data_IF_438634610106
#
_entry.id   IF_438634610106
#
_cell.length_a   1.000
_cell.length_b   1.000
_cell.length_c   1.000
_cell.angle_alpha   90.00
_cell.angle_beta   90.00
_cell.angle_gamma   90.00
#
_symmetry.space_group_name_H-M   'P 1'
#
loop_
_entity.id
_entity.type
_entity.pdbx_description
1 polymer ?
#
# COMPACT_ATOMS: atom_id res chain seq x y z
N UNK A 1 -4.99 15.93 -1.00
CA UNK A 1 -4.53 16.08 0.43
C UNK A 1 -3.71 16.66 0.85
N UNK A 2 -2.09 16.56 0.03
CA UNK A 2 -1.28 17.00 0.44
C UNK A 2 -0.84 18.81 0.56
N UNK A 3 -1.98 19.45 -0.14
CA UNK A 3 -1.84 20.74 -0.10
C UNK A 3 -2.69 21.25 0.97
N UNK A 4 -3.24 20.45 1.66
CA UNK A 4 -4.32 20.38 2.97
C UNK A 4 -3.43 20.90 3.93
N UNK A 5 -2.36 19.74 4.27
CA UNK A 5 -1.29 19.64 5.03
C UNK A 5 -0.37 20.50 5.12
N UNK A 6 -0.09 21.07 3.89
CA UNK A 6 0.97 21.83 3.49
C UNK A 6 0.21 23.53 4.17
N UNK A 7 -0.70 23.57 3.88
CA UNK A 7 -1.77 24.90 4.27
C UNK A 7 -2.03 25.15 5.97
N UNK A 8 -2.51 24.33 6.56
CA UNK A 8 -2.97 23.80 7.70
C UNK A 8 -1.93 23.47 8.96
N UNK A 9 -1.17 22.47 8.57
CA UNK A 9 0.08 22.16 9.60
C UNK A 9 0.82 23.37 10.35
N UNK A 10 0.53 23.21 11.64
CA UNK A 10 1.05 24.08 12.23
C UNK A 10 0.18 25.70 11.96
N UNK A 11 -1.19 25.79 11.75
CA UNK A 11 -1.68 26.93 11.74
C UNK A 11 -2.78 26.78 13.08
N UNK A 12 -2.95 28.16 13.67
CA UNK A 12 -3.30 28.53 15.27
C UNK A 12 -5.04 28.73 14.31
N UNK A 13 -5.68 27.90 15.31
CA UNK A 13 -7.24 28.01 15.38
C UNK A 13 -7.56 28.13 16.68
N UNK A 14 -8.40 29.57 16.80
CA UNK A 14 -8.46 29.47 18.50
C UNK A 14 -7.77 29.90 19.03
N UNK A 15 -6.66 30.46 19.05
CA UNK A 15 -5.14 30.20 19.92
C UNK A 15 -4.50 28.64 19.96
N UNK A 16 -4.92 27.73 19.30
CA UNK A 16 -4.33 26.48 19.43
C UNK A 16 -3.92 26.57 18.06
N UNK A 17 -2.38 26.01 18.26
CA UNK A 17 -1.83 25.00 17.07
C UNK A 17 -2.64 23.45 17.07
N UNK A 18 -2.63 23.31 15.33
CA UNK A 18 -3.66 22.32 15.53
C UNK A 18 -2.30 21.70 14.13
N UNK A 19 -2.41 20.61 14.48
CA UNK A 19 -1.76 19.83 13.31
C UNK A 19 -2.06 18.70 12.81
N UNK A 20 -1.85 19.23 11.48
CA UNK A 20 -2.89 18.33 10.09
C UNK A 20 -1.84 17.19 9.69
N UNK A 21 -2.11 16.06 9.94
CA UNK A 21 -1.47 14.63 9.17
C UNK A 21 -1.82 14.15 8.68
N UNK A 22 -1.28 13.27 7.49
CA UNK A 22 -1.94 12.10 6.90
C UNK A 22 -2.42 11.11 7.84
N UNK A 23 -3.75 10.86 7.81
CA UNK A 23 -3.67 9.91 9.39
C UNK A 23 -3.10 8.38 8.99
N UNK A 24 -2.92 8.44 10.36
CA UNK A 24 -1.95 7.27 10.06
C UNK A 24 -2.63 5.22 9.81
N UNK A 25 -2.31 4.66 8.21
CA UNK A 25 -3.45 3.86 8.26
C UNK A 25 -2.73 2.30 8.68
N UNK A 26 -3.04 1.72 9.58
CA UNK A 26 -2.67 0.24 9.51
C UNK A 26 -2.93 -1.04 8.38
N UNK A 27 -3.15 -0.73 7.89
CA UNK A 27 -4.08 -1.11 6.46
C UNK A 27 -3.08 -1.24 5.23
N UNK A 28 -1.70 -0.99 5.51
CA UNK A 28 -1.18 -0.95 4.19
C UNK A 28 -0.44 -2.51 4.36
N UNK A 29 -0.29 -2.99 3.22
CA UNK A 29 0.58 -4.26 3.16
C UNK A 29 1.75 -4.05 1.90
N UNK A 30 2.70 -4.58 2.27
CA UNK A 30 3.79 -4.84 1.23
C UNK A 30 3.55 -6.85 0.11
N UNK A 31 3.07 -6.16 -0.86
CA UNK A 31 3.20 -7.92 -1.22
C UNK A 31 4.35 -8.43 -2.33
N UNK A 32 5.44 -9.48 -1.97
CA UNK A 32 6.71 -9.43 -2.50
C UNK A 32 6.15 -10.76 -3.38
N UNK A 33 7.60 -10.93 -3.86
CA UNK A 33 8.13 -12.59 -4.53
C UNK A 33 6.38 -12.79 -5.82
N UNK A 34 6.48 -11.26 -6.49
CA UNK A 34 5.57 -11.64 -7.75
C UNK A 34 6.40 -12.05 -8.79
N UNK A 35 5.72 -12.82 -9.74
CA UNK A 35 5.98 -12.79 -11.36
C UNK A 35 6.62 -11.29 -11.74
N UNK A 36 7.24 -12.03 -12.60
CA UNK A 36 8.49 -10.26 -13.37
C UNK A 36 7.26 -9.85 -14.25
N UNK A 37 6.54 -10.66 -14.90
CA UNK A 37 4.99 -10.57 -16.08
C UNK A 37 4.17 -9.96 -14.83
N UNK A 38 3.98 -10.00 -13.98
CA UNK A 38 2.77 -10.00 -13.68
C UNK A 38 2.42 -8.48 -13.46
N UNK A 39 1.27 -8.25 -14.38
CA UNK A 39 0.68 -6.68 -14.37
C UNK A 39 -0.05 -6.03 -13.49
N UNK A 40 0.47 -4.81 -13.52
CA UNK A 40 -0.15 -3.96 -12.09
C UNK A 40 -2.16 -4.59 -12.19
N UNK A 41 -2.82 -4.73 -13.67
CA UNK A 41 -4.15 -5.00 -13.45
C UNK A 41 -4.43 -6.48 -12.76
N UNK A 42 -3.66 -7.24 -13.24
CA UNK A 42 -3.60 -8.78 -12.08
C UNK A 42 -3.20 -8.66 -10.73
N UNK A 43 -2.53 -7.73 -10.28
CA UNK A 43 -1.90 -6.98 -8.62
C UNK A 43 -3.18 -6.43 -8.42
N UNK A 44 -3.89 -5.94 -8.99
CA UNK A 44 -5.39 -5.82 -8.67
C UNK A 44 -6.53 -6.36 -8.23
N UNK A 45 -6.61 -6.87 -9.30
CA UNK A 45 -7.40 -8.51 -9.55
C UNK A 45 -7.37 -9.55 -8.06
N UNK A 46 -6.31 -9.66 -7.85
CA UNK A 46 -5.74 -10.39 -6.58
C UNK A 46 -6.31 -9.77 -5.46
N UNK A 47 -5.94 -8.63 -5.03
CA UNK A 47 -6.07 -8.38 -3.66
C UNK A 47 -7.61 -7.34 -3.37
N UNK A 48 -8.27 -6.74 -4.43
CA UNK A 48 -9.41 -6.59 -4.68
C UNK A 48 -10.50 -7.17 -4.02
N UNK A 49 -10.76 -8.59 -4.14
CA UNK A 49 -11.54 -9.06 -3.69
C UNK A 49 -11.66 -9.66 -1.96
N UNK A 50 -10.22 -8.86 -1.32
CA UNK A 50 -10.45 -8.82 0.02
C UNK A 50 -10.96 -7.55 0.65
N UNK A 51 -11.57 -6.77 0.23
CA UNK A 51 -11.84 -5.28 -0.11
C UNK A 51 -11.94 -4.18 -0.36
N UNK A 52 -12.53 -2.98 0.01
CA UNK A 52 -12.21 -2.10 -1.08
C UNK A 52 -10.83 -1.55 -0.70
N UNK A 53 -9.69 -0.80 -2.02
CA UNK A 53 -8.33 -0.24 -1.61
C UNK A 53 -8.77 1.08 -1.60
N UNK A 54 -7.79 1.69 -0.98
CA UNK A 54 -7.11 2.91 -1.24
C UNK A 54 -5.96 3.25 -1.94
N UNK A 55 -4.73 2.54 -1.88
CA UNK A 55 -3.65 2.69 -2.73
C UNK A 55 -4.03 0.96 -3.14
N UNK A 56 -3.47 0.94 -4.58
CA UNK A 56 -2.50 -0.38 -4.93
C UNK A 56 -1.74 0.17 -6.17
N UNK A 57 -0.35 -0.53 -6.43
CA UNK A 57 0.72 0.01 -6.85
C UNK A 57 2.03 -1.25 -6.68
N UNK A 58 2.40 -1.98 -8.30
CA UNK A 58 3.65 -2.67 -8.26
C UNK A 58 4.98 -1.27 -8.78
N UNK A 59 5.91 -2.00 -7.81
CA UNK A 59 6.92 -1.40 -7.91
C UNK A 59 7.70 -1.49 -9.22
N UNK A 60 8.10 -0.33 -10.44
CA UNK A 60 9.00 -0.91 -11.20
C UNK A 60 9.68 -0.21 -11.17
N UNK A 61 10.99 -0.82 -12.17
CA UNK A 61 12.51 -0.44 -12.27
C UNK A 61 12.70 0.72 -13.03
N UNK A 62 12.96 2.11 -12.53
CA UNK A 62 13.24 3.76 -13.81
C UNK A 62 13.96 3.00 -14.73
N UNK A 63 15.16 2.67 -14.51
CA UNK A 63 15.74 2.27 -15.23
C UNK A 63 15.81 1.27 -16.53
N UNK A 64 14.72 0.21 -16.17
CA UNK A 64 14.19 -0.94 -17.13
C UNK A 64 13.03 -1.20 -17.32
N UNK A 65 12.24 -0.32 -16.80
CA UNK A 65 10.82 -0.72 -17.22
C UNK A 65 10.00 -1.61 -16.17
N UNK A 66 10.74 -3.09 -15.88
CA UNK A 66 10.36 -3.72 -15.51
C UNK A 66 9.84 -4.37 -14.14
N UNK A 67 9.31 -5.03 -13.71
CA UNK A 67 8.75 -5.01 -12.39
C UNK A 67 9.35 -5.46 -10.86
N UNK A 68 9.85 -5.16 -10.08
CA UNK A 68 10.59 -5.39 -8.87
C UNK A 68 10.08 -6.60 -8.44
N UNK A 69 9.00 -6.89 -8.35
CA UNK A 69 8.43 -8.27 -8.15
C UNK A 69 7.84 -8.04 -6.71
N UNK A 70 7.41 -6.32 -6.59
CA UNK A 70 6.78 -6.56 -5.42
C UNK A 70 5.62 -4.91 -5.64
N UNK A 71 4.72 -4.97 -4.72
CA UNK A 71 4.19 -3.96 -5.08
C UNK A 71 3.39 -3.68 -3.26
N UNK A 72 2.21 -2.59 -3.29
CA UNK A 72 1.92 -2.19 -1.81
C UNK A 72 0.25 -2.31 -2.10
N UNK A 73 0.07 -2.79 -1.15
CA UNK A 73 -1.57 -2.23 -1.56
C UNK A 73 -2.19 -2.24 0.20
N UNK A 74 -3.20 -0.59 0.24
CA UNK A 74 -3.79 -0.29 1.21
C UNK A 74 -5.10 -0.50 1.13
N UNK A 75 -6.00 -0.62 1.79
CA UNK A 75 -7.24 -0.97 2.08
C UNK A 75 -7.84 0.04 3.26
N UNK A 76 -8.69 0.26 3.01
CA UNK A 76 -9.84 1.18 3.47
C UNK A 76 -10.10 0.66 4.69
N UNK A 77 -10.14 -0.48 5.39
CA UNK A 77 -10.11 -1.29 6.52
C UNK A 77 -8.92 -2.41 6.80
N UNK A 78 -8.53 -2.39 8.27
CA UNK A 78 -7.66 -2.92 8.64
C UNK A 78 -7.91 -4.36 8.61
N UNK A 79 -9.21 -4.72 8.83
CA UNK A 79 -9.33 -6.33 8.63
C UNK A 79 -9.46 -6.59 7.28
N UNK A 80 -9.66 -6.09 6.67
CA UNK A 80 -9.05 -6.22 5.09
C UNK A 80 -8.32 -6.95 4.48
N UNK A 81 -6.99 -5.59 5.21
CA UNK A 81 -5.78 -6.28 4.68
C UNK A 81 -5.47 -7.46 5.60
N UNK A 82 -5.67 -7.31 6.87
CA UNK A 82 -5.66 -8.73 8.07
C UNK A 82 -5.82 -9.90 6.95
N UNK A 83 -7.28 -10.01 6.30
CA UNK A 83 -7.47 -11.40 5.54
C UNK A 83 -6.61 -11.70 4.46
N UNK A 84 -6.30 -10.06 3.33
CA UNK A 84 -5.39 -10.13 2.48
C UNK A 84 -4.03 -10.90 2.93
N UNK A 85 -3.30 -10.54 3.96
CA UNK A 85 -1.89 -11.06 5.04
C UNK A 85 -2.08 -12.54 4.96
N UNK A 86 -3.47 -12.90 5.53
CA UNK A 86 -3.41 -13.99 6.11
C UNK A 86 -3.78 -15.42 4.59
N UNK A 87 -4.49 -14.78 3.64
CA UNK A 87 -4.69 -15.78 2.61
C UNK A 87 -3.40 -15.87 1.59
N UNK A 88 -2.61 -14.39 1.25
CA UNK A 88 -1.90 -14.34 0.42
C UNK A 88 -0.15 -14.54 0.70
N UNK A 89 -0.28 -14.26 2.26
CA UNK A 89 1.06 -15.10 2.42
C UNK A 89 1.08 -16.35 2.43
N UNK A 90 2.19 -16.96 1.50
CA UNK A 90 2.53 -18.01 1.39
C UNK A 90 2.16 -18.72 0.36
N UNK A 91 1.08 -17.99 -0.46
CA UNK A 91 0.23 -18.47 -1.65
C UNK A 91 1.35 -18.65 -2.68
N UNK A 92 1.08 -19.74 -3.23
CA UNK A 92 1.58 -19.99 -4.53
C UNK A 92 0.61 -19.46 -6.14
N UNK A 93 2.24 -18.53 -6.41
CA UNK A 93 1.69 -18.52 -7.61
C UNK A 93 2.71 -18.56 -8.76
N UNK A 94 2.15 -19.71 -9.43
CA UNK A 94 3.36 -20.76 -10.11
C UNK A 94 4.11 -21.27 -9.40
N UNK A 95 5.52 -20.81 -9.81
CA UNK A 95 7.08 -21.46 -9.33
C UNK A 95 6.96 -20.16 -7.94
N UNK A 96 6.45 -19.36 -7.52
CA UNK A 96 6.87 -18.86 -6.67
C UNK A 96 5.98 -18.49 -5.53
N UNK A 97 5.87 -18.09 -4.51
CA UNK A 97 5.70 -17.92 -3.00
C UNK A 97 5.42 -17.06 -2.78
N UNK A 98 4.35 -16.13 -2.61
CA UNK A 98 4.10 -15.00 -2.12
C UNK A 98 4.77 -14.62 -0.52
N UNK A 99 4.94 -13.44 -0.66
CA UNK A 99 5.40 -12.77 1.00
C UNK A 99 4.33 -11.59 0.88
N UNK A 100 4.13 -11.83 2.43
CA UNK A 100 3.09 -10.77 2.66
C UNK A 100 3.43 -10.00 3.83
N UNK A 101 3.78 -8.39 4.07
CA UNK A 101 4.36 -8.28 5.58
C UNK A 101 3.32 -6.89 5.83
N UNK A 102 2.89 -6.50 6.75
CA UNK A 102 2.55 -5.01 7.23
C UNK A 102 3.79 -3.79 6.51
N UNK A 103 3.23 -3.18 6.36
CA UNK A 103 4.24 -1.74 5.81
C UNK A 103 3.83 -0.66 6.83
N UNK A 104 4.51 -0.03 7.15
CA UNK A 104 4.18 1.56 7.55
C UNK A 104 4.02 2.41 6.68
N UNK A 105 3.09 3.55 6.89
CA UNK A 105 2.76 4.31 5.72
C UNK A 105 3.91 5.83 5.31
N UNK A 106 4.72 6.32 6.76
CA UNK A 106 5.56 6.66 6.56
C UNK A 106 6.74 6.36 5.78
N UNK A 107 7.16 5.15 5.19
CA UNK A 107 7.83 4.30 4.84
C UNK A 107 7.78 4.27 3.10
N UNK A 108 6.70 4.72 2.89
CA UNK A 108 6.18 4.86 1.40
C UNK A 108 6.26 6.70 1.17
N UNK A 109 6.78 7.61 1.93
CA UNK A 109 6.94 8.79 1.55
C UNK A 109 8.38 9.04 0.90
N UNK A 110 8.34 8.80 0.05
CA UNK A 110 9.50 9.61 -1.42
C UNK A 110 9.59 11.26 -1.26
#
# INVERSE_FOLDING_TARGET
AESAIKKFHLSTLRGKEITVQLQPTDALLCIANLPHLYTQQQFEDLVRPFGNLERCFLVYSEERGHSKGYGFVEYMKKDSAARAKSDLLGKQLGTRTLYVHWTDVNQLTL
#
